data_IF_524396060009
#
_entry.id   IF_524396060009
#
_cell.length_a   1.000
_cell.length_b   1.000
_cell.length_c   1.000
_cell.angle_alpha   90.00
_cell.angle_beta   90.00
_cell.angle_gamma   90.00
#
_symmetry.space_group_name_H-M   'P 1'
#
loop_
_entity.id
_entity.type
_entity.pdbx_description
1 polymer ?
#
# COMPACT_ATOMS: atom_id res chain seq x y z
N UNK A 1 18.92 11.44 -0.56
CA UNK A 1 19.25 10.63 0.04
C UNK A 1 17.75 9.66 0.03
N UNK A 2 18.58 8.42 -0.82
CA UNK A 2 17.56 7.21 -0.93
C UNK A 2 16.92 6.93 0.07
N UNK A 3 15.65 6.33 0.60
CA UNK A 3 14.92 5.88 1.56
C UNK A 3 15.62 4.24 1.08
N UNK A 4 16.09 4.14 2.13
CA UNK A 4 16.55 2.28 2.01
C UNK A 4 15.75 1.82 2.94
N UNK A 5 14.80 1.34 2.35
CA UNK A 5 13.73 0.28 2.70
C UNK A 5 14.35 -0.82 3.62
N UNK A 6 16.07 -0.88 3.75
CA UNK A 6 16.83 -2.17 4.25
C UNK A 6 16.47 -1.76 5.33
N UNK A 7 16.52 -0.39 5.82
CA UNK A 7 17.21 0.29 7.40
C UNK A 7 15.57 0.19 8.08
N UNK A 8 14.49 -0.30 7.66
CA UNK A 8 13.20 -0.46 8.47
C UNK A 8 12.88 -1.53 9.03
N UNK A 9 13.11 -0.80 10.40
CA UNK A 9 12.41 -1.94 11.99
C UNK A 9 11.40 -2.81 11.45
N UNK A 10 11.78 -3.88 11.00
CA UNK A 10 10.09 -4.56 10.42
C UNK A 10 10.45 -5.56 9.33
N UNK A 11 11.69 -6.55 9.34
CA UNK A 11 12.14 -7.67 8.89
C UNK A 11 10.86 -8.40 9.76
N UNK A 12 9.72 -9.60 9.04
CA UNK A 12 8.86 -10.40 9.71
C UNK A 12 9.59 -11.34 10.49
N UNK A 13 9.56 -11.76 11.93
CA UNK A 13 10.64 -12.19 13.14
C UNK A 13 10.28 -13.47 12.26
N UNK A 14 11.12 -14.80 13.01
CA UNK A 14 11.30 -15.68 12.59
C UNK A 14 9.90 -16.49 12.95
N UNK A 15 9.01 -15.87 14.24
CA UNK A 15 8.10 -16.32 14.28
C UNK A 15 6.91 -16.08 13.38
N UNK A 16 6.87 -15.01 12.81
CA UNK A 16 5.89 -14.24 11.96
C UNK A 16 6.01 -14.50 10.66
N UNK A 17 7.22 -15.13 10.43
CA UNK A 17 7.47 -16.19 9.14
C UNK A 17 6.85 -17.50 9.46
N UNK A 18 7.06 -18.10 10.60
CA UNK A 18 6.55 -19.60 10.90
C UNK A 18 4.95 -19.57 10.24
N UNK A 19 4.20 -18.91 11.37
CA UNK A 19 2.62 -18.07 11.29
C UNK A 19 2.35 -18.34 10.06
N UNK A 20 2.95 -17.52 9.32
CA UNK A 20 2.47 -17.16 8.36
C UNK A 20 2.45 -18.38 7.33
N UNK A 21 3.58 -19.03 7.64
CA UNK A 21 3.54 -19.92 6.35
C UNK A 21 2.66 -21.06 7.07
N UNK A 22 2.24 -20.97 7.88
CA UNK A 22 0.83 -22.42 8.57
C UNK A 22 -0.66 -21.61 8.07
N UNK A 23 -0.57 -20.67 7.64
CA UNK A 23 -1.74 -20.12 7.10
C UNK A 23 -2.23 -20.63 5.75
N UNK A 24 -3.93 -20.72 5.72
CA UNK A 24 -4.27 -21.51 4.39
C UNK A 24 -3.89 -19.98 3.30
N UNK A 25 -4.54 -19.85 2.03
CA UNK A 25 -4.80 -18.99 1.58
C UNK A 25 -5.86 -18.17 1.69
N UNK A 26 -6.99 -18.27 2.43
CA UNK A 26 -7.77 -17.22 2.75
C UNK A 26 -7.40 -16.97 3.79
N UNK A 27 -6.75 -17.87 4.80
CA UNK A 27 -6.69 -16.97 5.90
C UNK A 27 -5.60 -15.78 6.02
N UNK A 28 -4.48 -16.09 5.08
CA UNK A 28 -3.66 -15.22 4.62
C UNK A 28 -4.55 -13.63 3.75
N UNK A 29 -5.14 -13.84 3.09
CA UNK A 29 -6.03 -13.19 2.58
C UNK A 29 -6.88 -12.14 3.81
N UNK A 30 -7.54 -12.91 4.78
CA UNK A 30 -8.18 -12.19 5.83
C UNK A 30 -6.92 -11.69 6.83
N UNK A 31 -5.99 -12.35 7.16
CA UNK A 31 -5.09 -11.48 7.77
C UNK A 31 -4.22 -10.33 6.76
N UNK A 32 -4.40 -10.22 5.41
CA UNK A 32 -3.90 -8.98 4.65
C UNK A 32 -4.89 -7.91 5.01
N UNK A 33 -5.89 -8.29 4.67
CA UNK A 33 -7.57 -7.19 4.75
C UNK A 33 -7.18 -6.66 6.59
N UNK A 34 -7.38 -7.34 7.46
CA UNK A 34 -7.22 -7.07 8.63
C UNK A 34 -5.79 -6.08 8.92
N UNK A 35 -4.71 -6.23 8.41
CA UNK A 35 -3.44 -5.97 8.14
C UNK A 35 -3.82 -4.57 7.51
N UNK A 36 -4.76 -3.77 6.57
CA UNK A 36 -4.63 -3.12 5.74
C UNK A 36 -5.68 -1.87 6.49
N UNK A 37 -6.78 -2.65 7.18
CA UNK A 37 -7.66 -1.88 8.11
C UNK A 37 -7.72 -1.25 8.58
N UNK A 38 -6.74 -2.01 9.91
CA UNK A 38 -5.84 -1.07 10.83
C UNK A 38 -4.32 -0.79 10.52
N UNK A 39 -4.03 -0.45 8.80
CA UNK A 39 -2.54 -0.27 8.88
C UNK A 39 -2.05 1.24 9.72
N UNK A 40 -3.26 1.90 10.39
CA UNK A 40 -3.19 3.49 10.60
C UNK A 40 -2.87 3.19 12.12
N UNK A 41 -3.05 2.20 12.41
CA UNK A 41 -2.58 1.99 13.89
C UNK A 41 -1.50 0.73 14.16
N UNK A 42 -1.07 0.09 13.05
CA UNK A 42 0.48 -0.68 13.23
C UNK A 42 1.38 0.24 12.86
N UNK A 43 2.69 -0.60 12.77
CA UNK A 43 3.88 -0.51 12.67
C UNK A 43 4.51 1.26 11.76
N UNK A 44 3.31 1.75 10.21
CA UNK A 44 2.98 2.37 9.17
C UNK A 44 2.84 3.51 10.08
N UNK A 45 2.24 4.05 11.29
CA UNK A 45 1.96 5.11 11.97
C UNK A 45 3.16 5.15 12.52
N UNK A 46 3.74 4.11 13.41
CA UNK A 46 5.43 5.57 13.70
C UNK A 46 6.23 5.46 12.54
N UNK A 47 6.20 4.81 11.26
CA UNK A 47 7.22 4.92 10.38
C UNK A 47 7.10 6.71 9.94
N UNK A 48 5.72 6.84 9.76
CA UNK A 48 5.22 8.25 9.13
C UNK A 48 5.72 9.02 10.17
N UNK A 49 5.37 9.14 11.63
CA UNK A 49 5.58 10.15 12.80
C UNK A 49 7.03 10.26 12.87
N UNK A 50 7.90 9.81 12.52
CA UNK A 50 9.34 9.60 12.78
C UNK A 50 9.95 10.14 11.43
N UNK A 51 8.87 10.20 10.18
CA UNK A 51 9.15 10.84 9.05
C UNK A 51 9.14 12.42 9.54
N UNK A 52 7.51 12.81 9.20
CA UNK A 52 6.77 13.71 10.00
C UNK A 52 6.22 14.32 11.49
N UNK A 53 7.52 14.44 12.47
CA UNK A 53 7.42 14.80 13.77
C UNK A 53 6.66 15.91 14.11
N UNK A 54 6.52 16.85 13.53
CA UNK A 54 5.25 18.06 13.32
C UNK A 54 4.06 18.00 13.47
N UNK A 55 3.73 16.46 12.14
CA UNK A 55 2.37 16.27 11.77
C UNK A 55 1.37 15.95 12.87
N UNK A 56 0.26 16.23 12.99
CA UNK A 56 -0.81 15.55 14.78
C UNK A 56 -1.09 14.08 13.82
N UNK A 57 -1.26 13.90 15.01
CA UNK A 57 -1.73 11.98 14.86
C UNK A 57 -2.60 12.03 13.79
N UNK A 58 -3.81 12.46 13.94
CA UNK A 58 -4.97 12.64 13.46
C UNK A 58 -4.91 12.63 11.88
N UNK A 59 -3.83 13.97 11.32
CA UNK A 59 -3.64 13.86 10.11
C UNK A 59 -2.74 12.78 9.43
N UNK A 60 -1.13 12.10 10.76
CA UNK A 60 -0.94 10.95 10.38
C UNK A 60 -1.67 9.63 9.89
N UNK A 61 -2.64 9.21 10.91
CA UNK A 61 -3.75 8.46 10.65
C UNK A 61 -4.46 8.40 9.09
N UNK A 62 -5.12 9.77 9.24
CA UNK A 62 -5.75 9.94 8.03
C UNK A 62 -4.90 9.59 6.70
N UNK A 63 -3.76 10.53 6.71
CA UNK A 63 -2.69 10.07 5.14
C UNK A 63 -2.41 8.61 5.33
N UNK A 64 -2.56 7.51 6.34
CA UNK A 64 -1.96 5.91 6.12
C UNK A 64 -3.51 5.90 5.31
N UNK A 65 -4.58 6.27 6.29
CA UNK A 65 -5.54 5.61 5.39
C UNK A 65 -6.30 5.58 3.86
N UNK A 66 -6.06 7.32 3.64
CA UNK A 66 -5.74 7.56 2.03
C UNK A 66 -5.10 7.19 1.02
N UNK A 67 -4.11 6.59 1.74
CA UNK A 67 -2.88 6.11 0.78
C UNK A 67 -3.73 4.57 0.77
N UNK A 68 -3.98 3.58 1.66
CA UNK A 68 -4.72 2.62 1.30
C UNK A 68 -5.63 2.27 0.21
N UNK A 69 -6.78 3.36 1.03
CA UNK A 69 -8.10 3.90 -0.24
C UNK A 69 -7.44 3.81 -1.57
N UNK A 70 -6.69 4.97 -2.07
CA UNK A 70 -6.11 4.78 -3.12
C UNK A 70 -5.78 3.59 -3.42
N UNK A 71 -4.80 2.75 -2.92
CA UNK A 71 -4.26 1.58 -3.56
C UNK A 71 -5.44 0.55 -3.81
N UNK A 72 -6.29 0.26 -3.15
CA UNK A 72 -7.74 -0.16 -3.34
C UNK A 72 -8.11 0.25 -4.05
N UNK A 73 -8.47 1.43 -4.90
CA UNK A 73 -9.22 2.07 -5.42
C UNK A 73 -8.08 1.53 -7.24
N UNK A 74 -7.06 1.57 -7.01
CA UNK A 74 -5.82 0.91 -8.08
C UNK A 74 -6.65 -0.28 -8.66
N UNK A 75 -6.52 -1.29 -7.60
CA UNK A 75 -6.72 -2.27 -8.02
C UNK A 75 -8.55 -2.50 -8.43
N UNK A 76 -9.40 -2.14 -7.77
CA UNK A 76 -10.96 -1.89 -8.18
C UNK A 76 -10.55 -1.59 -9.70
N UNK A 77 -10.00 -0.04 -9.89
CA UNK A 77 -10.36 -0.11 -11.28
C UNK A 77 -9.84 -0.83 -12.09
N UNK A 78 -8.25 -1.88 -11.86
CA UNK A 78 -8.13 -2.40 -12.63
C UNK A 78 -8.76 -4.04 -13.74
N UNK A 79 -9.02 -3.55 -15.30
CA UNK A 79 -9.83 -4.71 -15.87
C UNK A 79 -8.70 -4.92 -17.11
N UNK A 80 -8.40 -6.16 -17.03
CA UNK A 80 -7.60 -6.92 -17.95
C UNK A 80 -8.34 -6.26 -19.65
N UNK A 81 -8.60 -5.65 -20.47
CA UNK A 81 -9.25 -6.01 -21.80
C UNK A 81 -8.50 -4.78 -22.88
N UNK A 82 -7.23 -5.38 -23.05
CA UNK A 82 -6.08 -4.95 -24.06
C UNK A 82 -4.89 -5.32 -23.74
N UNK A 83 -4.05 -4.30 -24.28
CA UNK A 83 -3.37 -4.07 -23.35
C UNK A 83 -2.69 -3.87 -22.15
N UNK A 84 -1.95 -4.51 -21.12
CA UNK A 84 -1.93 -4.96 -20.47
C UNK A 84 -1.62 -3.43 -19.47
N UNK A 85 -0.08 -3.20 -20.39
CA UNK A 85 0.36 -1.69 -19.61
C UNK A 85 -0.67 -0.39 -19.42
N UNK A 86 -1.32 -0.52 -20.71
CA UNK A 86 -2.53 0.86 -20.89
C UNK A 86 -3.64 0.36 -19.69
N UNK A 87 -3.86 -1.25 -19.89
CA UNK A 87 -4.62 -0.96 -18.43
C UNK A 87 -4.05 -0.43 -16.93
N UNK A 88 -2.94 -1.20 -17.17
CA UNK A 88 -2.52 -0.60 -15.39
C UNK A 88 -2.56 0.83 -15.46
N UNK A 89 -1.69 1.90 -16.60
CA UNK A 89 -1.81 3.10 -16.18
C UNK A 89 -3.12 4.06 -16.30
N UNK A 90 -4.54 3.07 -16.59
CA UNK A 90 -5.63 3.55 -16.81
C UNK A 90 -6.77 3.54 -14.98
N UNK A 91 -5.81 2.25 -14.82
CA UNK A 91 -6.67 2.06 -13.56
C UNK A 91 -6.26 2.90 -12.34
N UNK A 92 -4.79 3.54 -12.53
CA UNK A 92 -4.20 4.25 -11.58
C UNK A 92 -4.96 5.62 -12.33
N UNK A 93 -4.83 6.15 -13.47
CA UNK A 93 -5.37 7.26 -13.56
C UNK A 93 -6.78 7.43 -13.15
N UNK A 94 -7.32 6.47 -13.08
CA UNK A 94 -8.69 6.58 -12.43
C UNK A 94 -9.11 6.55 -10.80
N UNK A 95 -8.38 6.10 -10.36
CA UNK A 95 -7.59 6.30 -8.99
C UNK A 95 -7.23 7.59 -8.48
N UNK A 96 -6.58 8.20 -9.32
CA UNK A 96 -5.96 9.38 -9.10
C UNK A 96 -6.72 10.49 -9.25
N UNK A 97 -8.04 10.45 -10.06
CA UNK A 97 -8.86 11.52 -10.33
C UNK A 97 -9.60 11.30 -9.12
N UNK A 98 -9.78 10.64 -7.70
CA UNK A 98 -10.27 10.44 -6.95
C UNK A 98 -9.40 11.05 -5.62
N UNK A 99 -8.64 10.78 -5.87
CA UNK A 99 -7.06 10.82 -4.77
C UNK A 99 -6.19 11.88 -5.43
N UNK A 100 -6.29 13.38 -5.82
CA UNK A 100 -5.57 14.30 -6.95
C UNK A 100 -4.20 14.69 -5.89
N UNK A 101 -4.18 14.60 -4.68
CA UNK A 101 -2.86 14.78 -3.64
C UNK A 101 -1.70 14.14 -3.57
N UNK A 102 -1.46 13.24 -4.50
CA UNK A 102 -0.46 12.59 -4.25
C UNK A 102 0.53 13.19 -5.19
N UNK A 103 2.36 12.98 -5.24
CA UNK A 103 2.81 13.17 -5.91
C UNK A 103 2.92 12.57 -7.12
N UNK A 104 3.35 12.72 -7.92
CA UNK A 104 3.82 12.27 -9.22
C UNK A 104 4.55 10.67 -9.37
N UNK A 105 5.59 10.57 -8.49
CA UNK A 105 6.34 9.53 -8.25
C UNK A 105 5.26 8.57 -7.58
N UNK A 106 4.20 8.42 -6.79
CA UNK A 106 2.92 7.67 -6.28
C UNK A 106 2.11 7.43 -7.27
N UNK A 107 1.78 7.90 -8.28
CA UNK A 107 1.46 7.37 -9.17
C UNK A 107 2.04 6.45 -10.13
N UNK A 108 3.38 6.75 -10.28
CA UNK A 108 4.11 6.02 -11.30
C UNK A 108 4.40 4.69 -10.47
N UNK A 109 4.80 4.65 -8.93
CA UNK A 109 5.41 3.56 -8.17
C UNK A 109 3.82 3.07 -7.94
N UNK A 110 2.57 3.63 -7.80
CA UNK A 110 1.43 2.69 -8.19
C UNK A 110 1.28 1.66 -9.39
N UNK A 111 1.42 2.35 -10.09
CA UNK A 111 1.44 1.58 -11.77
C UNK A 111 2.34 0.20 -11.57
N UNK A 112 3.87 0.20 -10.92
CA UNK A 112 4.37 -0.78 -10.95
C UNK A 112 4.18 -1.85 -9.71
N UNK A 113 3.47 -0.95 -9.05
CA UNK A 113 2.54 -2.23 -7.73
C UNK A 113 1.38 -2.98 -8.38
N UNK A 114 0.40 -2.48 -9.19
CA UNK A 114 -0.50 -3.26 -10.31
C UNK A 114 -0.13 -3.74 -11.11
N UNK A 115 0.91 -3.56 -11.63
CA UNK A 115 1.66 -4.52 -13.06
C UNK A 115 2.45 -5.62 -11.88
N UNK A 116 2.74 -5.33 -10.85
CA UNK A 116 3.27 -6.46 -10.32
C UNK A 116 2.43 -7.78 -9.80
N UNK A 117 0.94 -7.06 -9.48
CA UNK A 117 0.48 -8.11 -8.79
C UNK A 117 -0.60 -8.80 -9.43
N UNK A 118 -0.91 -8.10 -10.92
CA UNK A 118 -1.37 -9.33 -12.37
C UNK A 118 -0.80 -9.40 -13.07
N UNK A 119 0.80 -9.89 -13.11
CA UNK A 119 1.73 -10.46 -13.64
C UNK A 119 2.14 -12.00 -12.94
#
# INVERSE_FOLDING_TARGET
RRYRLDSIEGRPTAEEVRVNRTLTPQQMAEKYRTDRDHAHEGPMFGYVKRAHPHAGDDAIRQAIITAVRFEDATFAHFNWNGDFWECVVRAVARAAAQYPDFLETTYRDARNNVAYYYK
#
